data_IF_186634605986
#
_entry.id   IF_186634605986
#
_cell.length_a   1.000
_cell.length_b   1.000
_cell.length_c   1.000
_cell.angle_alpha   90.00
_cell.angle_beta   90.00
_cell.angle_gamma   90.00
#
_symmetry.space_group_name_H-M   'P 1'
#
loop_
_entity.id
_entity.type
_entity.pdbx_description
1 polymer ?
#
# COMPACT_ATOMS: atom_id res chain seq x y z
N UNK A 1 -28.52 2.52 -38.55
CA UNK A 1 -27.31 3.21 -39.85
C UNK A 1 -26.72 4.61 -38.72
N UNK A 2 -26.43 4.92 -38.33
CA UNK A 2 -24.98 5.88 -38.35
C UNK A 2 -23.99 5.12 -37.48
N UNK A 3 -22.50 5.24 -38.35
CA UNK A 3 -21.00 4.95 -37.98
C UNK A 3 -20.96 6.11 -36.49
N UNK A 4 -20.91 4.98 -35.69
CA UNK A 4 -19.99 5.61 -34.37
C UNK A 4 -18.63 6.34 -34.73
N UNK A 5 -18.79 7.69 -35.12
CA UNK A 5 -17.38 8.73 -35.72
C UNK A 5 -16.59 8.93 -34.07
N UNK A 6 -15.82 7.69 -34.23
CA UNK A 6 -14.48 8.06 -33.44
C UNK A 6 -13.82 9.08 -33.81
N UNK A 7 -14.07 10.44 -33.37
CA UNK A 7 -13.46 11.74 -34.38
C UNK A 7 -11.70 12.01 -34.41
N UNK A 8 -11.54 11.65 -35.63
CA UNK A 8 -10.00 11.54 -35.32
C UNK A 8 -9.59 13.08 -35.75
N UNK A 9 -9.09 13.54 -35.05
CA UNK A 9 -9.45 15.30 -34.59
C UNK A 9 -7.51 15.87 -35.06
N UNK A 10 -6.49 15.17 -34.84
CA UNK A 10 -5.60 15.64 -34.72
C UNK A 10 -4.52 15.03 -35.99
N UNK A 11 -3.41 15.98 -36.73
CA UNK A 11 -2.78 15.62 -36.90
C UNK A 11 -1.27 15.56 -36.21
N UNK A 12 0.11 14.95 -36.74
CA UNK A 12 0.64 14.62 -35.87
C UNK A 12 1.57 16.26 -35.62
N UNK A 13 1.45 17.20 -36.62
CA UNK A 13 1.67 18.46 -35.93
C UNK A 13 0.98 18.98 -34.94
N UNK A 14 -0.47 18.67 -34.83
CA UNK A 14 -1.75 19.47 -33.56
C UNK A 14 -0.89 18.79 -31.97
N UNK A 15 -0.98 17.32 -32.72
CA UNK A 15 -0.56 16.54 -31.17
C UNK A 15 0.72 16.78 -31.21
N UNK A 16 1.79 16.81 -31.49
CA UNK A 16 3.08 17.44 -31.21
C UNK A 16 2.95 18.73 -30.43
N UNK A 17 2.53 19.77 -31.03
CA UNK A 17 1.80 21.12 -30.27
C UNK A 17 1.26 20.71 -28.92
N UNK A 18 0.14 20.65 -29.17
CA UNK A 18 -1.04 19.76 -27.86
C UNK A 18 0.37 19.18 -26.33
N UNK A 19 1.45 18.80 -27.05
CA UNK A 19 1.90 17.62 -25.74
C UNK A 19 3.05 18.24 -25.92
N UNK A 20 3.32 19.28 -26.15
CA UNK A 20 4.65 19.91 -26.06
C UNK A 20 5.79 19.64 -26.61
N UNK A 21 5.98 18.65 -27.05
CA UNK A 21 7.29 17.60 -27.66
C UNK A 21 6.88 17.82 -29.46
N UNK A 22 8.50 17.68 -29.73
CA UNK A 22 8.92 17.48 -31.17
C UNK A 22 8.44 16.56 -31.99
N UNK A 23 7.73 16.37 -33.14
CA UNK A 23 7.21 15.65 -33.39
C UNK A 23 7.90 14.31 -34.07
N UNK A 24 9.20 14.33 -34.03
CA UNK A 24 10.13 12.81 -34.03
C UNK A 24 10.19 12.68 -32.80
N UNK A 25 9.80 13.27 -31.86
CA UNK A 25 9.47 12.52 -30.58
C UNK A 25 8.53 11.63 -30.15
N UNK A 26 7.43 12.14 -30.89
CA UNK A 26 5.59 11.86 -30.98
C UNK A 26 6.18 10.59 -31.96
N UNK A 27 6.48 10.40 -33.10
CA UNK A 27 6.68 9.20 -33.70
C UNK A 27 7.31 8.35 -32.85
N UNK A 28 8.45 8.68 -31.97
CA UNK A 28 9.05 7.43 -31.46
C UNK A 28 8.11 7.03 -30.61
N UNK A 29 7.62 7.48 -29.69
CA UNK A 29 6.22 7.12 -28.11
C UNK A 29 5.33 6.38 -29.48
N UNK A 30 4.48 7.27 -30.42
CA UNK A 30 3.67 6.18 -31.08
C UNK A 30 4.06 4.71 -31.36
N UNK A 31 5.48 4.51 -32.64
CA UNK A 31 5.78 3.54 -32.69
C UNK A 31 6.16 2.49 -31.29
N UNK A 32 6.68 2.94 -30.02
CA UNK A 32 6.80 2.26 -28.82
C UNK A 32 5.79 1.54 -28.49
N UNK A 33 4.36 2.37 -28.26
CA UNK A 33 3.78 2.01 -28.08
C UNK A 33 2.69 0.67 -29.37
N UNK A 34 2.81 1.21 -30.30
CA UNK A 34 2.54 0.19 -31.28
C UNK A 34 3.27 -1.53 -31.08
N UNK A 35 4.48 -1.25 -30.76
CA UNK A 35 5.02 -3.09 -30.50
C UNK A 35 4.64 -2.87 -29.07
N UNK A 36 3.92 -2.62 -28.09
CA UNK A 36 3.16 -3.23 -26.99
C UNK A 36 1.84 -3.44 -27.39
N UNK A 37 1.41 -3.51 -28.46
CA UNK A 37 0.26 -3.67 -29.33
C UNK A 37 -1.18 -2.66 -28.39
N UNK A 38 -0.74 -1.07 -28.53
CA UNK A 38 -1.63 -0.10 -28.96
C UNK A 38 -1.84 0.53 -30.43
N UNK A 39 -2.80 0.16 -31.01
CA UNK A 39 -2.80 0.61 -32.34
C UNK A 39 -3.89 2.22 -32.58
N UNK A 40 -2.38 3.04 -33.06
CA UNK A 40 -3.08 4.26 -33.95
C UNK A 40 -3.78 4.25 -35.02
N UNK A 41 -4.63 5.10 -35.59
CA UNK A 41 -5.51 5.46 -36.94
C UNK A 41 -4.11 5.91 -38.10
N UNK A 42 -4.05 5.32 -39.23
CA UNK A 42 -3.54 4.89 -40.58
C UNK A 42 -4.47 5.62 -41.58
N UNK A 43 -4.26 6.68 -42.09
CA UNK A 43 -4.91 7.12 -43.16
C UNK A 43 -4.42 6.24 -44.44
N UNK A 44 -4.80 6.52 -45.58
CA UNK A 44 -4.55 5.65 -46.75
C UNK A 44 -2.80 5.93 -47.03
N UNK A 45 -2.57 6.94 -46.87
CA UNK A 45 -1.06 7.12 -47.40
C UNK A 45 -0.14 6.68 -45.84
N UNK A 46 -0.58 5.84 -44.95
CA UNK A 46 0.10 5.83 -43.91
C UNK A 46 0.56 6.87 -43.06
N UNK A 47 -0.27 7.81 -43.06
CA UNK A 47 0.09 8.85 -42.37
C UNK A 47 -0.69 8.95 -40.87
N UNK A 48 -0.35 8.91 -39.73
CA UNK A 48 -1.19 8.83 -38.34
C UNK A 48 -1.98 9.81 -38.29
N UNK A 49 -3.11 9.23 -37.78
CA UNK A 49 -4.23 10.32 -37.38
C UNK A 49 -4.56 9.98 -35.68
N UNK A 50 -4.66 11.07 -35.00
CA UNK A 50 -4.98 11.51 -33.58
C UNK A 50 -6.45 10.93 -33.21
N UNK A 51 -6.85 10.28 -32.18
CA UNK A 51 -8.31 11.07 -31.49
C UNK A 51 -7.24 11.76 -30.10
N UNK A 52 -8.91 12.14 -29.13
CA UNK A 52 -8.56 12.65 -28.02
C UNK A 52 -8.36 11.40 -26.84
N UNK A 53 -8.64 10.10 -27.66
CA UNK A 53 -8.03 9.06 -26.57
C UNK A 53 -6.54 8.63 -26.74
N UNK A 54 -5.70 8.80 -28.20
CA UNK A 54 -4.51 8.70 -28.00
C UNK A 54 -3.69 9.68 -27.59
N UNK A 55 -4.32 10.96 -27.31
CA UNK A 55 -3.97 12.56 -26.30
C UNK A 55 -3.35 11.98 -25.22
N UNK A 56 -4.91 11.61 -24.15
CA UNK A 56 -4.86 10.76 -23.32
C UNK A 56 -3.60 9.90 -22.78
N UNK A 57 -3.29 9.03 -23.72
CA UNK A 57 -2.36 7.72 -23.70
C UNK A 57 -1.05 8.16 -23.58
N UNK A 58 -0.80 8.83 -24.47
CA UNK A 58 0.25 9.75 -25.00
C UNK A 58 0.92 10.65 -23.80
N UNK A 59 -0.17 11.72 -23.23
CA UNK A 59 0.57 12.13 -21.96
C UNK A 59 0.66 11.24 -20.61
N UNK A 60 -0.16 9.78 -20.26
CA UNK A 60 -0.24 9.43 -19.31
C UNK A 60 1.38 8.44 -19.84
N UNK A 61 1.88 7.92 -20.92
CA UNK A 61 3.39 7.55 -20.97
C UNK A 61 4.28 8.28 -20.81
N UNK A 62 3.99 9.89 -21.36
CA UNK A 62 5.15 10.66 -20.53
C UNK A 62 5.23 10.87 -19.12
N UNK A 63 4.02 10.79 -18.74
CA UNK A 63 4.00 11.12 -16.83
C UNK A 63 4.97 9.57 -16.50
N UNK A 64 4.56 8.41 -17.06
CA UNK A 64 5.63 7.64 -16.57
C UNK A 64 6.62 7.52 -16.76
N UNK A 65 7.19 7.59 -18.14
CA UNK A 65 8.41 7.74 -18.45
C UNK A 65 9.30 8.76 -17.25
N UNK A 66 8.50 9.69 -17.13
CA UNK A 66 9.83 10.79 -16.13
C UNK A 66 9.58 10.02 -14.35
N UNK A 67 9.07 9.14 -14.22
CA UNK A 67 9.29 8.30 -12.73
C UNK A 67 10.45 7.60 -13.48
N UNK A 68 11.11 6.82 -12.51
CA UNK A 68 12.09 5.74 -12.08
C UNK A 68 11.85 4.56 -12.78
N UNK A 69 10.49 4.82 -13.73
CA UNK A 69 9.91 3.35 -14.79
C UNK A 69 11.23 3.44 -15.64
N UNK A 70 11.32 1.88 -15.91
CA UNK A 70 11.55 1.45 -17.81
C UNK A 70 10.69 1.68 -18.37
N UNK A 71 11.97 2.42 -19.88
CA UNK A 71 10.14 2.76 -21.02
C UNK A 71 9.36 1.36 -21.35
N UNK A 72 10.09 0.52 -21.26
CA UNK A 72 8.85 -0.70 -21.67
C UNK A 72 8.01 -1.08 -20.43
N UNK A 73 8.10 -0.96 -19.31
CA UNK A 73 6.94 -1.28 -18.62
C UNK A 73 6.12 0.11 -18.08
N UNK A 74 6.40 0.98 -18.36
CA UNK A 74 5.78 2.49 -18.99
C UNK A 74 4.85 2.17 -19.95
N UNK A 75 5.55 1.68 -20.79
CA UNK A 75 4.44 1.22 -22.21
C UNK A 75 3.42 0.28 -22.31
N UNK A 76 4.32 -0.88 -21.41
CA UNK A 76 3.28 -1.94 -21.19
C UNK A 76 1.92 -1.40 -20.22
N UNK A 77 2.04 -0.67 -19.45
CA UNK A 77 1.31 -0.21 -18.06
C UNK A 77 0.34 0.71 -18.74
N UNK A 78 0.57 1.45 -19.80
CA UNK A 78 -0.30 2.59 -20.24
C UNK A 78 -1.21 1.76 -21.24
N UNK A 79 -0.75 0.32 -21.97
CA UNK A 79 -1.13 0.29 -23.29
C UNK A 79 -2.60 -0.91 -22.39
N UNK A 80 -1.96 -1.24 -21.27
CA UNK A 80 -3.34 -1.96 -19.88
C UNK A 80 -4.45 -1.29 -20.00
N UNK A 81 -3.88 -0.06 -19.21
CA UNK A 81 -4.95 0.88 -18.86
C UNK A 81 -6.00 1.54 -20.11
N UNK A 82 -5.51 1.71 -21.15
CA UNK A 82 -5.79 1.63 -21.97
C UNK A 82 -6.86 0.79 -22.86
N UNK A 83 -6.62 -0.22 -22.78
CA UNK A 83 -7.44 -1.29 -23.18
C UNK A 83 -7.94 -1.39 -22.03
N UNK A 84 -8.48 -1.35 -20.53
CA UNK A 84 -8.98 -1.53 -19.67
C UNK A 84 -10.09 -0.37 -19.72
N UNK A 85 -10.09 1.28 -20.23
CA UNK A 85 -10.95 2.05 -20.47
C UNK A 85 -11.32 2.06 -21.77
N UNK A 86 -11.25 0.86 -22.57
CA UNK A 86 -11.56 0.84 -24.09
C UNK A 86 -13.16 -0.27 -23.88
N UNK A 87 -13.15 -0.51 -22.65
CA UNK A 87 -14.26 -1.83 -22.61
C UNK A 87 -15.75 -0.86 -21.93
N UNK A 88 -16.32 -0.67 -22.72
CA UNK A 88 -17.62 -0.74 -23.23
C UNK A 88 -17.85 -0.95 -24.86
N UNK A 89 -19.17 -1.43 -24.99
CA UNK A 89 -19.16 -2.82 -25.09
C UNK A 89 -19.08 -3.52 -26.65
N UNK A 90 -18.10 -4.09 -26.50
CA UNK A 90 -17.52 -4.43 -28.43
C UNK A 90 -16.44 -5.84 -27.96
N UNK A 91 -16.41 -6.43 -27.06
CA UNK A 91 -15.90 -7.72 -26.75
C UNK A 91 -16.53 -8.85 -26.38
N UNK A 92 -17.12 -9.47 -27.63
CA UNK A 92 -17.76 -10.51 -27.79
C UNK A 92 -16.98 -11.86 -28.45
N UNK A 93 -15.76 -11.61 -28.28
CA UNK A 93 -14.83 -12.74 -28.33
C UNK A 93 -13.92 -12.74 -27.22
N UNK A 94 -13.80 -13.96 -26.40
CA UNK A 94 -13.33 -14.45 -25.13
C UNK A 94 -13.56 -14.36 -24.08
N UNK A 95 -15.32 -14.84 -24.19
CA UNK A 95 -15.64 -14.96 -23.19
C UNK A 95 -15.33 -16.21 -22.22
N UNK A 96 -14.18 -16.74 -23.07
CA UNK A 96 -13.81 -18.09 -21.65
C UNK A 96 -12.18 -17.06 -21.30
N UNK A 97 -11.49 -16.56 -22.18
CA UNK A 97 -10.45 -15.54 -21.02
C UNK A 97 -10.83 -14.52 -19.86
N UNK A 98 -11.65 -13.81 -20.49
CA UNK A 98 -12.40 -13.34 -19.09
C UNK A 98 -12.55 -14.31 -18.04
N UNK A 99 -13.80 -15.27 -17.94
CA UNK A 99 -14.08 -16.23 -17.20
C UNK A 99 -12.66 -16.66 -16.10
N UNK A 100 -11.25 -17.36 -17.37
CA UNK A 100 -10.42 -17.73 -16.39
C UNK A 100 -9.44 -16.05 -15.62
N UNK A 101 -9.51 -15.67 -16.09
CA UNK A 101 -8.42 -14.35 -15.72
C UNK A 101 -9.66 -14.16 -13.93
N UNK A 102 -11.26 -13.83 -14.02
CA UNK A 102 -11.97 -13.64 -13.03
C UNK A 102 -11.90 -14.71 -11.97
N UNK A 103 -11.75 -16.27 -12.11
CA UNK A 103 -11.00 -17.23 -11.82
C UNK A 103 -10.19 -17.13 -10.89
N UNK A 104 -9.22 -16.66 -11.54
CA UNK A 104 -7.93 -16.68 -11.40
C UNK A 104 -7.66 -15.16 -9.93
N UNK A 105 -8.29 -14.11 -10.23
CA UNK A 105 -8.74 -13.22 -9.45
C UNK A 105 -9.55 -13.36 -7.98
N UNK A 106 -10.20 -14.14 -8.40
CA UNK A 106 -11.27 -14.57 -7.01
C UNK A 106 -10.10 -15.83 -6.50
N UNK A 107 -9.72 -16.70 -6.78
CA UNK A 107 -8.41 -17.20 -6.09
C UNK A 107 -7.53 -16.56 -5.24
N UNK A 108 -7.18 -16.04 -6.04
CA UNK A 108 -5.67 -14.97 -5.38
C UNK A 108 -6.51 -14.27 -4.12
N UNK A 109 -7.60 -13.83 -4.60
CA UNK A 109 -8.35 -13.10 -3.80
C UNK A 109 -8.70 -14.10 -2.22
N UNK A 110 -9.29 -14.88 -2.23
CA UNK A 110 -9.60 -15.85 -0.92
C UNK A 110 -8.45 -16.70 -0.81
N UNK A 111 -7.27 -16.74 -1.20
CA UNK A 111 -5.79 -16.70 -0.37
C UNK A 111 -5.24 -15.97 0.31
N UNK A 112 -5.43 -14.65 -0.02
CA UNK A 112 -4.99 -13.58 0.33
C UNK A 112 -6.09 -12.85 1.92
N UNK A 113 -7.06 -13.68 1.73
CA UNK A 113 -8.19 -13.37 2.87
C UNK A 113 -8.17 -14.38 3.79
N UNK A 114 -7.73 -15.47 3.18
CA UNK A 114 -6.82 -16.64 4.38
C UNK A 114 -5.77 -16.40 5.18
N UNK A 115 -4.87 -16.11 4.48
CA UNK A 115 -3.54 -14.90 4.91
C UNK A 115 -4.18 -13.97 6.00
N UNK A 116 -4.90 -13.29 5.52
CA UNK A 116 -5.38 -11.91 6.67
C UNK A 116 -6.02 -12.61 8.02
N UNK A 117 -6.97 -13.66 8.34
CA UNK A 117 -7.39 -14.09 9.10
C UNK A 117 -6.88 -15.19 9.98
N UNK A 118 -5.71 -15.89 9.31
CA UNK A 118 -4.18 -16.14 9.81
C UNK A 118 -3.33 -15.09 10.71
N UNK A 119 -3.27 -14.11 10.28
CA UNK A 119 -2.16 -12.88 10.55
C UNK A 119 -3.19 -12.36 11.83
N UNK A 120 -4.61 -12.24 12.09
CA UNK A 120 -5.66 -12.00 12.73
C UNK A 120 -5.33 -12.86 13.75
N UNK A 121 -5.50 -14.14 13.67
CA UNK A 121 -5.69 -15.09 14.26
C UNK A 121 -3.91 -15.02 15.59
N UNK A 122 -3.20 -15.15 14.72
CA UNK A 122 -1.90 -15.03 15.15
C UNK A 122 -1.43 -13.89 16.16
N UNK A 123 -2.14 -12.33 16.03
CA UNK A 123 -2.02 -11.23 16.39
C UNK A 123 -2.92 -11.57 17.74
N UNK A 124 -3.90 -11.65 17.78
CA UNK A 124 -4.87 -12.12 19.13
C UNK A 124 -4.07 -13.15 20.24
N UNK A 125 -3.53 -13.88 19.22
CA UNK A 125 -2.73 -15.22 20.65
C UNK A 125 -1.53 -14.61 20.81
N UNK A 126 -0.58 -13.47 20.71
CA UNK A 126 0.32 -12.71 20.69
C UNK A 126 0.18 -11.42 21.82
N UNK A 127 -1.28 -11.07 21.80
CA UNK A 127 -1.94 -10.16 22.52
C UNK A 127 -2.19 -10.57 24.22
N UNK A 128 -3.11 -12.15 23.75
CA UNK A 128 -3.20 -12.86 24.56
C UNK A 128 -1.62 -13.48 25.71
N UNK A 129 -0.94 -13.33 24.88
CA UNK A 129 0.45 -14.17 25.54
C UNK A 129 1.25 -12.79 26.07
N UNK A 130 0.62 -11.69 25.50
CA UNK A 130 1.33 -10.39 26.44
C UNK A 130 0.55 -9.80 27.28
N UNK A 131 -0.65 -10.06 27.63
CA UNK A 131 -1.46 -9.94 28.86
C UNK A 131 -0.92 -10.43 29.73
N UNK A 132 -1.07 -11.96 29.82
CA UNK A 132 -0.48 -12.90 30.49
C UNK A 132 0.47 -12.56 31.31
N UNK A 133 1.67 -12.51 30.23
CA UNK A 133 2.86 -12.12 30.66
C UNK A 133 3.01 -10.52 31.26
N UNK A 134 1.91 -9.68 31.42
CA UNK A 134 1.92 -8.50 31.78
C UNK A 134 1.48 -8.56 33.38
N UNK A 135 0.29 -9.24 33.23
CA UNK A 135 -0.31 -10.11 34.84
C UNK A 135 0.79 -10.42 35.20
N UNK A 136 1.08 -11.44 34.93
CA UNK A 136 2.64 -12.15 35.52
C UNK A 136 3.60 -11.23 36.34
N UNK A 137 3.69 -10.39 35.39
CA UNK A 137 4.96 -9.16 36.24
C UNK A 137 4.40 -8.49 36.89
N UNK A 138 3.27 -7.79 37.03
CA UNK A 138 2.18 -7.07 37.83
C UNK A 138 2.18 -7.66 38.68
N UNK A 139 1.94 -8.72 39.27
CA UNK A 139 2.13 -9.96 40.39
C UNK A 139 3.30 -9.83 40.98
N UNK A 140 4.36 -10.28 40.28
CA UNK A 140 5.54 -10.57 40.71
C UNK A 140 6.38 -9.07 41.45
N UNK A 141 5.83 -8.18 40.69
CA UNK A 141 6.27 -6.60 41.38
C UNK A 141 5.23 -5.83 42.27
N UNK A 142 3.73 -6.64 42.60
CA UNK A 142 3.21 -6.57 44.18
C UNK A 142 4.10 -7.64 45.39
N UNK A 143 4.25 -8.40 44.71
CA UNK A 143 5.02 -9.52 45.97
C UNK A 143 5.98 -8.87 46.09
N UNK A 144 6.95 -8.25 45.36
CA UNK A 144 8.31 -7.31 45.69
C UNK A 144 8.16 -6.49 46.39
N UNK A 145 7.40 -5.38 45.90
CA UNK A 145 6.74 -4.45 46.72
C UNK A 145 6.06 -4.35 48.37
N UNK A 146 5.39 -5.72 48.37
CA UNK A 146 4.88 -5.86 49.66
C UNK A 146 5.84 -6.29 50.80
N UNK A 147 7.09 -7.15 50.18
CA UNK A 147 7.91 -7.81 51.44
C UNK A 147 8.64 -6.77 52.11
N UNK A 148 8.86 -5.45 51.29
CA UNK A 148 9.69 -4.57 52.35
C UNK A 148 8.98 -3.62 53.04
N UNK A 149 7.35 -3.43 52.80
CA UNK A 149 6.48 -2.98 53.62
C UNK A 149 5.81 -3.46 54.45
N UNK A 150 5.92 -5.06 54.71
CA UNK A 150 5.61 -5.72 55.75
C UNK A 150 6.50 -5.31 57.01
N UNK A 151 7.95 -5.28 56.35
CA UNK A 151 9.27 -5.34 56.99
C UNK A 151 9.38 -4.07 57.63
N UNK A 152 9.06 -2.84 57.12
CA UNK A 152 8.90 -1.39 57.38
C UNK A 152 7.45 -1.28 58.62
N UNK A 153 6.64 -2.17 58.47
CA UNK A 153 5.49 -1.56 59.16
C UNK A 153 5.82 -2.94 60.72
N UNK A 154 6.41 -4.24 60.69
CA UNK A 154 7.01 -4.65 61.60
C UNK A 154 7.78 -4.10 62.42
N UNK A 155 8.65 -2.95 62.32
CA UNK A 155 9.68 -2.78 62.27
C UNK A 155 9.48 -1.29 63.01
N UNK A 156 8.05 -0.83 62.71
CA UNK A 156 7.81 0.96 63.25
C UNK A 156 6.49 0.64 64.41
N UNK A 157 6.16 -0.94 64.38
CA UNK A 157 5.02 -1.51 65.25
C UNK A 157 5.89 -1.92 66.66
N UNK A 158 7.58 -2.66 66.25
CA UNK A 158 8.31 -2.61 67.37
C UNK A 158 8.77 -2.16 67.89
N UNK A 159 9.14 -0.59 67.69
CA UNK A 159 10.44 0.59 67.75
C UNK A 159 8.99 1.41 68.90
N UNK A 160 7.67 0.94 69.03
CA UNK A 160 6.77 2.14 69.95
C UNK A 160 6.76 1.24 71.22
N UNK A 161 8.05 0.54 72.00
CA UNK A 161 8.38 0.13 73.68
C UNK A 161 9.76 1.24 74.13
N UNK A 162 9.51 2.22 74.88
CA UNK A 162 10.54 3.31 75.03
C UNK A 162 11.94 2.97 75.28
N UNK A 163 12.26 2.80 74.56
CA UNK A 163 14.34 2.30 74.76
C UNK A 163 14.94 3.43 75.79
N UNK A 164 15.61 2.74 77.20
CA UNK A 164 16.22 4.31 78.12
C UNK A 164 16.97 4.74 76.86
N UNK A 165 17.20 5.87 76.65
CA UNK A 165 18.40 6.63 76.43
C UNK A 165 19.59 6.54 76.57
N UNK A 166 20.59 6.53 76.13
CA UNK A 166 21.72 6.55 76.45
C UNK A 166 22.34 7.23 77.69
N UNK A 167 21.91 8.82 77.72
CA UNK A 167 21.53 9.55 78.13
C UNK A 167 20.86 9.55 79.90
N UNK A 168 20.15 8.79 80.08
CA UNK A 168 19.44 8.21 81.30
C UNK A 168 20.67 7.30 81.95
N UNK A 169 22.01 6.73 81.42
CA UNK A 169 22.33 6.04 82.17
C UNK A 169 23.77 6.69 82.53
N UNK A 170 24.35 8.19 81.67
CA UNK A 170 25.49 8.52 81.93
C UNK A 170 25.11 9.88 83.15
N UNK A 171 23.87 10.29 83.02
CA UNK A 171 23.17 11.50 83.90
C UNK A 171 23.13 11.49 85.34
N UNK A 172 22.79 10.21 85.42
CA UNK A 172 22.07 9.56 86.55
C UNK A 172 22.22 9.16 88.31
N UNK A 173 23.67 9.78 88.61
CA UNK A 173 24.55 9.79 89.76
C UNK A 173 25.06 11.13 89.62
N UNK A 174 24.12 12.07 91.13
CA UNK A 174 24.96 12.52 91.44
C UNK A 174 23.88 12.55 93.22
#
# INVERSE_FOLDING_TARGET
>A
MTTDTKELKYEPSDMALMLEIKESTLRKYSLLLEKEGYTFHKGSVGRRWYSDSDLMVLRRFMELKNGDMSLETACHAVVAWAKGRNIAPSVMENANDLRDSERYLLDKLEKQNELIQELFARLDRQEEFFKQRDEWLIEKLKEQNEKPKLQLESETNSEQKPKPTFLSKLFGHR
#
